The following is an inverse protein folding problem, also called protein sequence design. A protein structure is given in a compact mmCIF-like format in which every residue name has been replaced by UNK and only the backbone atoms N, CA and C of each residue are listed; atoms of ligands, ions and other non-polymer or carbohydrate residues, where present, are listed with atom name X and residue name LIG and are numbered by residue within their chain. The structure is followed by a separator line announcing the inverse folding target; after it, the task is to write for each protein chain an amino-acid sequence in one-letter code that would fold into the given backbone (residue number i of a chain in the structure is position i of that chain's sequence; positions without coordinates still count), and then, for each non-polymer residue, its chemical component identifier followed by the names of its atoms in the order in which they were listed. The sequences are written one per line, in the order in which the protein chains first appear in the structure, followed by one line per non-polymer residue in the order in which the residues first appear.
data_IF_956908290286
#
_entry.id   IF_956908290286
#
_cell.length_a   1.000
_cell.length_b   1.000
_cell.length_c   1.000
_cell.angle_alpha   90.00
_cell.angle_beta   90.00
_cell.angle_gamma   90.00
#
_symmetry.space_group_name_H-M   'P 1'
#
loop_
_entity.id
_entity.type
_entity.pdbx_description
1 polymer ?
#
# COMPACT_ATOMS: atom_id res chain seq x y z
N UNK A 1 6.34 -6.65 10.59
CA UNK A 1 6.94 -7.24 9.74
C UNK A 1 7.12 -6.88 8.29
N UNK A 2 5.69 -7.31 7.22
CA UNK A 2 5.82 -6.82 6.19
C UNK A 2 6.51 -5.73 5.45
N UNK A 3 6.20 -4.49 5.90
CA UNK A 3 6.65 -3.37 5.59
C UNK A 3 8.35 -3.47 5.59
N UNK A 4 8.84 -3.84 6.55
CA UNK A 4 10.36 -3.72 7.45
C UNK A 4 11.15 -4.62 6.28
N UNK A 5 10.67 -5.98 6.22
CA UNK A 5 11.54 -6.93 4.85
C UNK A 5 10.84 -7.41 3.67
N UNK A 6 9.70 -6.75 3.49
CA UNK A 6 9.65 -7.15 1.89
C UNK A 6 9.24 -5.52 1.40
N UNK A 7 9.50 -4.65 1.69
CA UNK A 7 9.55 -3.40 0.71
C UNK A 7 10.45 -2.59 1.36
N UNK A 8 10.77 -1.34 0.77
CA UNK A 8 11.68 -0.18 0.83
C UNK A 8 11.09 0.69 1.90
N UNK A 9 10.29 0.56 2.95
CA UNK A 9 10.22 1.22 4.07
C UNK A 9 10.49 0.41 5.27
N UNK A 10 11.27 0.48 5.17
CA UNK A 10 12.77 -0.39 6.47
C UNK A 10 13.07 0.20 7.38
N UNK A 11 13.09 1.57 7.85
CA UNK A 11 13.17 2.00 9.39
C UNK A 11 12.59 2.21 10.18
N UNK A 12 12.59 2.02 11.50
CA UNK A 12 11.89 1.73 12.31
C UNK A 12 10.93 3.14 12.08
N UNK A 13 11.59 4.19 11.79
CA UNK A 13 10.98 5.49 12.04
C UNK A 13 9.54 5.47 10.97
N UNK A 14 10.12 5.41 9.90
CA UNK A 14 8.67 5.13 8.86
C UNK A 14 7.50 4.31 9.51
N UNK A 15 8.13 2.94 9.65
CA UNK A 15 7.02 2.19 10.01
C UNK A 15 6.40 2.36 10.98
N UNK A 16 6.85 3.20 12.25
CA UNK A 16 6.14 4.07 13.42
C UNK A 16 5.53 5.00 12.59
N UNK A 17 5.51 5.95 11.91
CA UNK A 17 4.77 6.76 11.22
C UNK A 17 3.43 6.69 10.24
N UNK A 18 3.66 5.27 9.84
CA UNK A 18 2.63 4.74 8.59
C UNK A 18 1.83 4.20 9.97
N UNK A 19 2.14 3.21 10.72
CA UNK A 19 1.41 2.86 11.78
C UNK A 19 0.84 3.66 12.95
N UNK A 20 1.28 5.08 13.33
CA UNK A 20 0.87 5.88 13.92
C UNK A 20 1.09 5.50 15.31
N UNK A 21 2.24 5.00 15.28
CA UNK A 21 2.86 4.33 17.01
C UNK A 21 4.32 4.55 17.49
N UNK A 22 4.76 4.68 18.59
CA UNK A 22 5.90 5.10 18.97
C UNK A 22 7.10 3.86 18.58
N UNK A 23 8.01 4.52 17.89
CA UNK A 23 9.43 3.30 17.80
C UNK A 23 9.22 2.34 18.46
N UNK A 24 9.54 2.55 19.77
CA UNK A 24 9.56 1.43 21.00
C UNK A 24 8.61 0.17 20.77
N UNK A 25 7.46 0.69 20.19
CA UNK A 25 6.18 0.03 19.80
C UNK A 25 6.51 -0.89 18.80
N UNK A 26 7.59 -0.29 17.63
CA UNK A 26 7.09 -1.45 16.98
C UNK A 26 8.48 -2.32 17.05
N UNK A 27 9.65 -1.99 17.65
CA UNK A 27 11.02 -2.86 18.39
C UNK A 27 9.94 -4.22 19.05
N UNK A 28 8.68 -3.74 19.97
CA UNK A 28 8.56 -4.72 20.72
C UNK A 28 7.55 -5.45 20.35
N UNK A 29 6.89 -5.56 19.43
CA UNK A 29 5.96 -5.76 18.47
C UNK A 29 6.33 -6.48 17.53
N UNK A 30 7.72 -5.87 16.32
CA UNK A 30 8.46 -7.02 15.86
C UNK A 30 8.92 -8.07 16.22
N UNK A 31 9.53 -7.79 18.00
CA UNK A 31 10.12 -8.95 18.15
C UNK A 31 9.58 -10.28 18.93
N UNK A 32 8.16 -9.81 19.35
CA UNK A 32 7.24 -10.93 19.81
C UNK A 32 6.46 -11.43 18.29
N UNK A 33 6.24 -10.27 17.04
CA UNK A 33 6.22 -11.14 15.92
C UNK A 33 6.70 -12.25 15.91
N UNK A 34 8.10 -11.93 15.67
CA UNK A 34 9.25 -13.08 15.23
C UNK A 34 9.13 -14.18 16.18
N UNK A 35 9.07 -14.05 17.63
CA UNK A 35 8.66 -14.94 18.55
C UNK A 35 7.41 -16.08 18.04
N UNK A 36 6.40 -15.19 17.49
CA UNK A 36 4.93 -16.29 16.83
C UNK A 36 5.52 -16.89 15.92
N UNK A 37 5.89 -16.27 14.83
CA UNK A 37 6.61 -16.72 13.61
C UNK A 37 6.78 -17.76 13.58
N UNK A 38 8.42 -17.95 14.38
CA UNK A 38 8.74 -19.09 14.60
C UNK A 38 7.99 -20.15 15.16
N UNK A 39 7.14 -20.10 16.42
CA UNK A 39 6.25 -20.96 16.86
C UNK A 39 5.36 -21.53 15.72
N UNK A 40 4.44 -20.61 14.72
CA UNK A 40 4.11 -20.77 13.61
C UNK A 40 4.33 -22.05 12.74
N UNK A 41 5.74 -21.71 12.44
CA UNK A 41 6.17 -22.34 11.44
C UNK A 41 6.77 -23.39 11.68
N UNK A 42 6.87 -23.70 13.09
CA UNK A 42 7.01 -25.14 13.69
C UNK A 42 5.65 -25.59 13.87
N UNK A 43 4.75 -25.06 13.78
CA UNK A 43 3.24 -25.80 13.79
C UNK A 43 2.92 -25.82 12.66
N UNK A 44 3.30 -25.27 11.87
CA UNK A 44 2.56 -25.68 10.37
C UNK A 44 4.15 -26.49 9.07
N UNK A 45 4.93 -27.08 10.25
CA UNK A 45 6.15 -27.90 8.89
C UNK A 45 5.45 -28.98 8.67
N UNK A 46 4.13 -29.27 8.41
CA UNK A 46 3.73 -31.19 7.66
C UNK A 46 2.47 -30.45 6.88
N UNK A 47 2.11 -28.63 6.88
CA UNK A 47 0.70 -28.16 6.25
C UNK A 47 1.66 -27.78 4.54
N UNK A 48 0.19 -27.85 4.11
CA UNK A 48 0.74 -27.28 2.49
C UNK A 48 0.34 -25.56 2.66
N UNK A 49 1.32 -25.02 2.18
CA UNK A 49 1.23 -23.30 2.06
C UNK A 49 0.16 -23.12 1.31
N UNK A 50 -0.59 -21.91 1.53
CA UNK A 50 -1.04 -21.45 0.28
C UNK A 50 0.53 -20.31 -0.87
N UNK A 51 0.84 -20.57 -1.77
CA UNK A 51 1.72 -20.33 -2.48
C UNK A 51 1.41 -18.60 -2.57
N UNK A 52 2.44 -17.91 -2.02
CA UNK A 52 2.45 -16.74 -1.35
C UNK A 52 2.78 -16.21 -2.50
N UNK A 53 3.52 -17.02 -3.67
CA UNK A 53 4.16 -15.93 -4.95
C UNK A 53 3.16 -15.72 -5.81
N UNK A 54 2.20 -16.90 -5.85
CA UNK A 54 0.77 -16.82 -6.74
C UNK A 54 0.25 -15.51 -6.18
N UNK A 55 -0.34 -15.86 -4.96
CA UNK A 55 -1.21 -14.45 -4.07
C UNK A 55 -0.41 -12.98 -4.71
N UNK A 56 0.58 -12.89 -3.85
CA UNK A 56 1.35 -11.55 -4.82
C UNK A 56 1.01 -11.25 -6.11
N UNK A 57 1.35 -12.30 -6.95
CA UNK A 57 1.63 -11.94 -8.69
C UNK A 57 -0.11 -11.46 -8.78
N UNK A 58 -0.86 -12.40 -8.11
CA UNK A 58 -2.37 -11.80 -8.23
C UNK A 58 -2.56 -10.19 -7.70
N UNK A 59 -1.83 -10.04 -6.70
CA UNK A 59 -2.01 -8.65 -6.26
C UNK A 59 -1.09 -7.41 -7.19
N UNK A 60 -0.31 -8.32 -7.46
CA UNK A 60 0.38 -7.26 -8.61
C UNK A 60 -0.52 -7.12 -10.05
N UNK A 61 -0.85 -7.65 -10.27
CA UNK A 61 -2.12 -7.80 -11.73
C UNK A 61 -3.25 -6.92 -11.34
N UNK A 62 -3.67 -6.80 -10.29
CA UNK A 62 -4.55 -5.74 -9.89
C UNK A 62 -4.37 -4.57 -9.67
N UNK A 63 -3.12 -4.37 -9.27
CA UNK A 63 -2.28 -2.76 -9.27
C UNK A 63 -1.98 -2.29 -10.60
N UNK A 64 -1.31 -3.38 -11.63
CA UNK A 64 -1.34 -2.63 -12.78
C UNK A 64 -2.31 -2.28 -13.36
N UNK A 65 -3.66 -3.22 -13.52
CA UNK A 65 -4.72 -2.55 -13.89
C UNK A 65 -5.45 -1.36 -12.83
N UNK A 66 -5.48 -1.02 -12.19
CA UNK A 66 -5.97 -0.23 -11.28
C UNK A 66 -4.87 1.53 -11.66
N UNK A 67 -3.81 1.78 -12.20
CA UNK A 67 -2.84 2.36 -12.74
C UNK A 67 -3.46 2.21 -14.21
N UNK A 68 -3.67 1.09 -15.32
CA UNK A 68 -4.03 1.40 -16.68
C UNK A 68 -5.54 1.98 -16.52
N UNK A 69 -6.81 1.80 -15.71
CA UNK A 69 -7.41 2.18 -15.48
C UNK A 69 -7.89 3.44 -14.97
N UNK A 70 -7.00 4.14 -14.19
CA UNK A 70 -6.65 5.49 -13.46
C UNK A 70 -6.31 6.12 -15.14
N UNK A 71 -5.23 6.01 -15.82
CA UNK A 71 -4.85 6.50 -17.03
C UNK A 71 -6.08 6.83 -18.22
N UNK A 72 -7.05 6.03 -18.27
CA UNK A 72 -7.91 5.53 -18.89
C UNK A 72 -9.25 6.51 -18.59
N UNK A 73 -8.76 7.05 -17.28
CA UNK A 73 -9.82 8.13 -16.92
C UNK A 73 -11.27 7.67 -16.26
N UNK A 74 -11.48 5.93 -15.85
CA UNK A 74 -12.09 5.01 -15.15
C UNK A 74 -11.82 4.80 -14.02
N UNK A 75 -10.99 5.61 -12.99
CA UNK A 75 -10.92 5.29 -11.24
C UNK A 75 -11.65 5.37 -10.86
N UNK A 76 -12.74 6.20 -10.78
CA UNK A 76 -13.79 6.84 -10.23
C UNK A 76 -14.62 5.14 -9.83
N UNK A 77 -14.76 5.08 -11.29
CA UNK A 77 -15.90 3.57 -11.24
C UNK A 77 -15.44 2.40 -10.35
N UNK A 78 -13.92 2.21 -10.84
CA UNK A 78 -13.11 1.43 -10.26
C UNK A 78 -13.31 1.39 -8.94
N UNK A 79 -12.72 2.71 -8.06
CA UNK A 79 -12.55 3.00 -6.90
C UNK A 79 -14.13 2.20 -6.29
N UNK A 80 -15.15 2.93 -6.93
CA UNK A 80 -16.73 2.46 -6.52
C UNK A 80 -16.83 0.84 -6.39
N UNK A 81 -16.19 0.23 -7.21
CA UNK A 81 -16.26 -1.70 -6.99
C UNK A 81 -15.40 -1.69 -6.10
N UNK A 82 -14.00 -1.96 -6.03
CA UNK A 82 -12.74 -2.44 -5.68
C UNK A 82 -12.78 -1.85 -4.24
N UNK A 83 -13.11 -0.26 -3.82
CA UNK A 83 -13.21 0.17 -2.27
C UNK A 83 -14.59 0.11 -1.80
N UNK A 84 -14.85 0.25 -0.56
CA UNK A 84 -15.87 -0.25 0.69
C UNK A 84 -16.42 1.68 0.47
N UNK A 85 -17.43 1.77 0.57
CA UNK A 85 -18.39 3.60 0.08
C UNK A 85 -17.58 3.99 1.49
N UNK A 86 -17.34 3.52 2.51
CA UNK A 86 -16.60 3.71 3.82
C UNK A 86 -15.19 3.85 4.06
N UNK A 87 -14.50 3.34 3.19
CA UNK A 87 -13.34 3.65 2.63
C UNK A 87 -12.32 4.91 3.51
N UNK A 88 -11.72 4.76 4.56
CA UNK A 88 -10.98 6.13 4.62
C UNK A 88 -9.64 5.71 4.17
N UNK A 89 -9.08 7.44 3.66
CA UNK A 89 -7.88 8.06 2.95
C UNK A 89 -7.24 8.51 3.45
N UNK A 90 -5.56 7.86 3.37
CA UNK A 90 -5.22 9.18 4.37
C UNK A 90 -3.83 9.26 3.80
N UNK A 91 -3.43 10.26 3.76
CA UNK A 91 -2.02 10.93 2.77
C UNK A 91 -1.31 11.86 3.56
N UNK A 92 -0.20 12.44 2.87
CA UNK A 92 0.44 13.86 3.30
C UNK A 92 0.74 13.07 4.98
N UNK A 93 1.76 11.91 5.41
CA UNK A 93 1.73 12.05 6.66
C UNK A 93 0.57 11.72 7.50
N UNK A 94 -0.36 11.56 7.38
CA UNK A 94 -2.02 11.47 8.22
C UNK A 94 -2.48 12.95 8.29
N UNK A 95 -1.73 13.96 7.28
CA UNK A 95 -2.82 15.29 7.83
C UNK A 95 -3.63 15.57 6.98
N UNK A 96 -3.63 14.72 5.81
CA UNK A 96 -4.67 14.62 4.48
C UNK A 96 -5.89 12.78 4.71
N UNK A 97 -6.60 13.30 5.36
CA UNK A 97 -7.56 12.50 5.57
C UNK A 97 -9.28 12.58 4.92
N UNK A 98 -9.85 11.86 3.93
CA UNK A 98 -10.92 11.55 3.77
C UNK A 98 -11.15 10.17 3.31
N UNK A 99 -12.95 10.26 2.56
CA UNK A 99 -13.08 9.14 1.72
C UNK A 99 -12.60 8.71 0.42
N UNK A 100 -13.37 7.80 -0.68
CA UNK A 100 -13.57 7.27 -1.85
C UNK A 100 -12.89 8.89 -3.04
N UNK A 101 -13.90 10.15 -2.48
CA UNK A 101 -13.90 11.21 -2.94
C UNK A 101 -12.24 11.63 -3.38
N UNK A 102 -11.79 11.69 -2.24
CA UNK A 102 -10.72 12.30 -1.94
C UNK A 102 -9.51 11.40 -3.02
N UNK A 103 -9.51 10.52 -2.83
CA UNK A 103 -8.87 9.18 -3.29
C UNK A 103 -8.94 9.50 -4.55
N UNK A 104 -10.23 9.33 -5.32
CA UNK A 104 -10.39 9.62 -6.84
C UNK A 104 -10.03 10.88 -6.65
N UNK A 105 -10.06 12.49 -6.28
CA UNK A 105 -9.96 13.76 -6.64
C UNK A 105 -8.25 13.42 -6.52
N UNK A 106 -7.51 12.99 -5.94
CA UNK A 106 -6.32 12.69 -5.70
C UNK A 106 -5.80 12.37 -7.01
N UNK A 107 -5.71 10.89 -7.42
CA UNK A 107 -5.54 10.72 -8.32
C UNK A 107 -5.82 11.53 -9.80
N UNK A 108 -6.58 12.05 -10.23
CA UNK A 108 -6.98 12.72 -11.04
C UNK A 108 -6.51 13.78 -11.01
N UNK A 109 -6.42 14.60 -10.13
CA UNK A 109 -4.98 15.69 -9.90
C UNK A 109 -3.68 15.39 -10.45
N UNK A 110 -3.43 14.35 -9.95
CA UNK A 110 -1.69 14.07 -9.98
C UNK A 110 -1.68 13.61 -11.53
N UNK A 111 -2.68 12.67 -12.28
CA UNK A 111 -2.63 12.73 -13.89
C UNK A 111 -2.62 13.99 -14.53
N UNK A 112 -3.95 15.01 -13.80
CA UNK A 112 -3.82 16.29 -14.69
C UNK A 112 -2.17 17.32 -15.35
N UNK A 113 -1.73 16.88 -13.36
CA UNK A 113 -0.32 17.86 -13.44
C UNK A 113 0.68 16.79 -14.13
N UNK A 114 0.84 15.74 -15.06
CA UNK A 114 1.73 14.86 -15.71
C UNK A 114 2.18 13.97 -14.74
N UNK A 115 2.29 13.40 -13.53
CA UNK A 115 2.44 12.82 -12.68
C UNK A 115 1.77 11.54 -12.96
N UNK A 116 3.08 10.51 -13.19
CA UNK A 116 2.33 9.06 -13.59
C UNK A 116 3.23 8.23 -12.67
N UNK A 117 2.14 7.07 -12.31
CA UNK A 117 2.71 6.02 -11.39
C UNK A 117 3.36 4.61 -12.05
N UNK A 118 4.56 4.28 -11.50
CA UNK A 118 5.22 2.83 -12.69
C UNK A 118 4.75 1.78 -11.26
N UNK A 119 4.30 1.01 -11.76
CA UNK A 119 4.43 -0.61 -10.35
C UNK A 119 5.92 -0.77 -10.39
N UNK A 120 6.32 -1.15 -8.85
CA UNK A 120 7.44 -2.12 -8.53
C UNK A 120 7.29 -3.17 -8.23
N UNK A 121 6.09 -3.53 -6.80
CA UNK A 121 5.73 -4.51 -6.21
C UNK A 121 4.37 -4.51 -5.95
N UNK A 122 4.19 -5.54 -5.26
CA UNK A 122 3.07 -6.12 -4.69
C UNK A 122 3.41 -7.20 -3.47
N UNK A 123 3.00 -6.61 -2.33
CA UNK A 123 3.03 -7.46 -0.99
C UNK A 123 1.61 -7.84 -0.32
N UNK A 124 1.01 -9.27 -0.66
CA UNK A 124 -0.29 -9.36 -0.13
C UNK A 124 0.22 -10.40 1.49
N UNK A 125 -0.20 -9.75 2.40
CA UNK A 125 -0.72 -10.20 3.61
C UNK A 125 -2.23 -10.81 3.60
N UNK A 126 -2.78 -11.99 5.06
CA UNK A 126 -3.68 -12.06 5.32
C UNK A 126 -5.27 -10.63 4.98
N UNK A 127 -4.87 -9.52 5.89
CA UNK A 127 -5.87 -8.30 6.04
C UNK A 127 -5.14 -7.22 5.08
N UNK A 128 -4.13 -7.36 5.10
CA UNK A 128 -3.07 -5.93 4.57
C UNK A 128 -2.39 -5.99 3.21
N UNK A 129 -2.75 -5.32 1.96
CA UNK A 129 -1.79 -5.25 0.72
C UNK A 129 -1.51 -3.86 0.76
N UNK A 130 -0.09 -4.23 0.45
CA UNK A 130 0.93 -3.35 0.44
C UNK A 130 1.54 -3.46 -1.18
N UNK A 131 1.08 -2.13 -2.12
CA UNK A 131 1.87 -1.93 -3.21
C UNK A 131 3.08 -0.65 -3.42
N UNK A 132 4.65 -1.12 -3.91
CA UNK A 132 4.91 0.20 -4.08
C UNK A 132 5.04 0.73 -5.65
N UNK A 133 5.19 1.65 -5.27
CA UNK A 133 5.43 2.29 -6.65
C UNK A 133 6.45 3.57 -7.20
N UNK A 134 6.87 3.91 -8.16
CA UNK A 134 7.63 4.42 -8.51
C UNK A 134 6.75 6.18 -9.15
N UNK A 135 6.82 7.35 -8.83
CA UNK A 135 6.28 8.35 -9.07
C UNK A 135 7.20 9.11 -10.37
N UNK A 136 6.21 9.23 -11.62
CA UNK A 136 7.21 9.96 -12.76
C UNK A 136 6.33 11.25 -12.76
N UNK A 137 7.26 12.29 -12.43
CA UNK A 137 6.89 13.60 -12.28
C UNK A 137 7.35 14.12 -13.79
N UNK A 138 6.60 15.03 -14.35
CA UNK A 138 6.56 15.36 -15.78
C UNK A 138 7.77 15.89 -15.79
N UNK A 139 8.49 16.19 -17.36
CA UNK A 139 9.92 16.23 -17.75
C UNK A 139 10.12 18.26 -17.14
N UNK A 140 8.79 18.84 -17.55
CA UNK A 140 9.44 20.18 -17.28
C UNK A 140 8.98 20.85 -15.07
N UNK A 141 8.74 20.01 -14.53
CA UNK A 141 9.00 20.07 -13.14
C UNK A 141 9.17 18.56 -12.42
N UNK A 142 10.34 18.34 -12.44
CA UNK A 142 10.70 17.01 -11.88
C UNK A 142 10.93 16.78 -10.51
N UNK A 143 10.68 17.57 -9.62
CA UNK A 143 10.75 18.06 -8.32
C UNK A 143 8.98 17.69 -7.77
N UNK A 144 8.34 17.70 -8.45
CA UNK A 144 6.38 17.84 -8.78
C UNK A 144 6.37 17.13 -7.36
N UNK A 145 6.54 15.55 -7.70
CA UNK A 145 6.41 14.70 -6.40
C UNK A 145 7.86 13.88 -6.40
N UNK A 146 7.14 13.75 -5.03
CA UNK A 146 8.42 12.45 -4.00
C UNK A 146 8.46 11.20 -5.08
N UNK A 147 9.72 10.65 -5.28
CA UNK A 147 9.79 9.98 -6.53
C UNK A 147 9.32 8.71 -5.87
N UNK A 148 9.11 8.45 -5.18
CA UNK A 148 7.84 6.52 -4.75
C UNK A 148 6.87 7.10 -4.02
N UNK A 149 5.72 6.20 -4.21
CA UNK A 149 4.95 6.00 -3.05
C UNK A 149 4.49 4.95 -2.71
N UNK A 150 4.25 4.21 -1.19
CA UNK A 150 3.26 3.28 -0.86
C UNK A 150 2.28 3.04 0.07
N UNK A 151 1.03 2.20 -1.22
CA UNK A 151 -0.57 2.07 -0.98
C UNK A 151 -0.50 1.41 0.43
N UNK A 152 -0.56 1.23 1.57
CA UNK A 152 -1.08 0.39 2.75
C UNK A 152 -2.29 0.45 2.68
N UNK A 153 -2.52 -1.10 2.19
CA UNK A 153 -4.37 -0.82 2.03
C UNK A 153 -4.39 -2.26 2.83
N UNK A 154 -6.10 -2.10 3.86
CA UNK A 154 -6.27 -2.91 4.48
C UNK A 154 -7.71 -3.42 3.96
N UNK A 155 -8.04 -5.10 3.90
CA UNK A 155 -9.25 -5.54 2.88
C UNK A 155 -10.62 -5.74 4.06
N UNK A 156 -11.13 -6.06 3.67
CA UNK A 156 -12.41 -6.39 4.72
C UNK A 156 -13.83 -6.97 3.53
N UNK A 157 -14.29 -7.87 3.99
CA UNK A 157 -14.99 -8.61 2.74
C UNK A 157 -14.63 -8.55 1.13
N UNK A 158 -13.33 -8.83 1.20
CA UNK A 158 -12.68 -9.14 -0.43
C UNK A 158 -12.63 -7.27 -0.88
N UNK A 159 -13.07 -6.17 -0.26
CA UNK A 159 -12.92 -4.84 -0.58
C UNK A 159 -11.81 -4.02 0.45
N UNK A 160 -11.24 -2.76 -0.04
CA UNK A 160 -10.16 -2.40 0.57
C UNK A 160 -10.93 -0.89 1.33
N UNK A 161 -10.73 -1.57 2.71
CA UNK A 161 -11.67 -1.11 3.47
C UNK A 161 -10.67 0.54 3.90
N UNK A 162 -9.23 0.42 4.02
CA UNK A 162 -8.39 1.40 4.58
C UNK A 162 -7.57 1.51 3.30
N UNK A 163 -6.76 2.74 2.92
CA UNK A 163 -5.67 3.17 2.07
C UNK A 163 -4.98 4.16 2.87
N UNK A 164 -4.09 4.11 3.28
CA UNK A 164 -2.74 4.98 3.46
C UNK A 164 -1.65 5.32 2.53
N UNK A 165 -1.26 6.20 2.02
CA UNK A 165 -0.40 6.87 1.22
C UNK A 165 0.93 6.86 1.39
N UNK A 166 1.97 6.78 1.50
CA UNK A 166 3.53 6.65 2.07
C UNK A 166 4.67 7.34 0.85
N UNK A 167 5.17 8.35 1.18
CA UNK A 167 6.36 8.59 0.51
C UNK A 167 7.78 8.01 1.16
N UNK A 168 8.07 7.10 0.57
CA UNK A 168 9.52 6.77 1.47
C UNK A 168 11.02 7.97 0.53
N UNK A 169 11.07 9.09 1.49
CA UNK A 169 12.07 9.51 1.22
C UNK A 169 13.13 8.84 1.83
#
# INVERSE_FOLDING_TARGET
MLLRYFTDVNSYEQIAAILEVPVGTIRSRLNQARGKLAEALRATADHAHVDAGAVNAASAREAVETLEVAEQGDFPALVADRWLPETEFIAGNGLIRGGRDLLTFGMDKDLTEGVHQRFVQAVEGRDVTIWTMDLISPPDDPEHCPPGVVWVMTRREGRFARIRLFHPV
#
